data_IF_543375787239
#
_entry.id   IF_543375787239
#
_cell.length_a   1.000
_cell.length_b   1.000
_cell.length_c   1.000
_cell.angle_alpha   90.00
_cell.angle_beta   90.00
_cell.angle_gamma   90.00
#
_symmetry.space_group_name_H-M   'P 1'
#
loop_
_entity.id
_entity.type
_entity.pdbx_description
1 polymer ?
#
# COMPACT_ATOMS: atom_id res chain seq x y z
N UNK A 1 17.95 -6.70 15.11
CA UNK A 1 17.65 -6.05 14.05
C UNK A 1 16.73 -6.87 13.16
N UNK A 2 15.16 -6.73 13.26
CA UNK A 2 14.10 -7.55 12.37
C UNK A 2 14.43 -6.76 10.77
N UNK A 3 14.46 -8.22 10.27
CA UNK A 3 14.42 -8.04 8.67
C UNK A 3 13.03 -7.98 8.51
N UNK A 4 12.63 -6.57 8.57
CA UNK A 4 11.32 -6.55 7.62
C UNK A 4 12.00 -6.71 6.24
N UNK A 5 10.77 -7.49 5.14
CA UNK A 5 11.09 -7.70 3.93
C UNK A 5 10.36 -6.95 2.77
N UNK A 6 10.48 -5.61 3.14
CA UNK A 6 9.61 -4.32 2.70
C UNK A 6 10.06 -4.08 1.26
N UNK A 7 11.11 -4.83 0.51
CA UNK A 7 11.19 -4.57 -0.89
C UNK A 7 12.50 -3.29 -0.72
N UNK A 8 12.94 -3.11 0.00
CA UNK A 8 13.72 -1.64 -0.04
C UNK A 8 13.13 -0.47 -0.70
N UNK A 9 13.50 0.79 -0.46
CA UNK A 9 13.04 2.09 -0.80
C UNK A 9 12.67 2.25 -2.36
N UNK A 10 11.60 2.61 -2.87
CA UNK A 10 10.78 3.06 -3.79
C UNK A 10 11.15 4.16 -4.83
N UNK A 11 12.01 5.01 -3.99
CA UNK A 11 12.77 5.93 -4.65
C UNK A 11 14.34 6.01 -4.20
N UNK A 12 15.37 6.67 -5.14
CA UNK A 12 16.51 7.29 -4.53
C UNK A 12 16.88 8.34 -2.88
N UNK A 13 17.18 7.47 -1.83
CA UNK A 13 17.27 8.36 -0.54
C UNK A 13 18.36 8.82 -0.70
N UNK A 14 18.72 10.20 -0.68
CA UNK A 14 19.79 10.72 -0.18
C UNK A 14 19.79 11.53 1.45
N UNK A 15 19.42 10.33 2.14
CA UNK A 15 20.23 10.37 3.48
C UNK A 15 18.46 10.37 4.60
N UNK A 16 17.51 10.17 3.57
CA UNK A 16 15.83 9.90 4.47
C UNK A 16 15.05 8.84 4.13
N UNK A 17 14.70 8.33 4.98
CA UNK A 17 13.83 7.11 4.96
C UNK A 17 12.86 7.40 4.15
N UNK A 18 12.86 6.75 2.65
CA UNK A 18 11.79 7.14 1.62
C UNK A 18 10.93 6.01 1.60
N UNK A 19 10.21 6.16 0.66
CA UNK A 19 9.16 5.34 0.64
C UNK A 19 9.79 4.00 0.59
N UNK A 20 9.25 2.63 1.05
CA UNK A 20 9.51 1.44 0.31
C UNK A 20 8.74 0.94 -0.73
N UNK A 21 9.46 -0.16 -1.76
CA UNK A 21 8.31 -0.51 -2.57
C UNK A 21 6.93 -1.00 -2.15
N UNK A 22 6.82 -1.92 -0.69
CA UNK A 22 5.62 -2.18 -0.08
C UNK A 22 4.60 -0.90 0.20
N UNK A 23 5.18 0.50 0.81
CA UNK A 23 4.64 1.57 0.48
C UNK A 23 4.12 2.16 -0.93
N UNK A 24 4.91 1.60 -2.09
CA UNK A 24 4.00 2.40 -3.41
C UNK A 24 3.39 1.66 -3.88
N UNK A 25 3.24 0.03 -3.90
CA UNK A 25 2.14 -0.90 -4.17
C UNK A 25 1.24 -0.81 -3.49
N UNK A 26 0.98 -0.42 -1.89
CA UNK A 26 0.08 0.16 -0.85
C UNK A 26 -0.59 0.88 -1.49
N UNK A 27 0.11 2.21 -2.14
CA UNK A 27 -0.53 2.94 -2.31
C UNK A 27 -1.08 2.95 -3.73
N UNK A 28 -0.76 2.43 -4.36
CA UNK A 28 -1.58 2.31 -5.93
C UNK A 28 -2.84 1.46 -5.52
N UNK A 29 -2.80 0.11 -4.97
CA UNK A 29 -3.90 -0.61 -4.87
C UNK A 29 -4.93 0.73 -3.94
N UNK A 30 -4.25 1.02 -2.99
CA UNK A 30 -5.92 1.85 -2.60
C UNK A 30 -5.82 3.24 -2.93
N UNK A 31 -5.35 3.93 -4.17
CA UNK A 31 -5.75 4.65 -5.53
C UNK A 31 -6.85 3.89 -5.86
N UNK A 32 -6.87 2.42 -6.79
CA UNK A 32 -7.71 2.14 -7.32
C UNK A 32 -9.05 1.79 -6.28
N UNK A 33 -9.00 1.74 -5.35
CA UNK A 33 -10.10 1.12 -4.14
C UNK A 33 -11.11 2.46 -3.85
N UNK A 34 -10.23 3.45 -3.46
CA UNK A 34 -10.84 5.26 -3.08
C UNK A 34 -11.35 5.46 -4.67
N UNK A 35 -10.64 4.98 -5.74
CA UNK A 35 -11.57 5.72 -6.56
C UNK A 35 -12.72 4.78 -7.78
N UNK A 36 -13.71 3.83 -7.36
CA UNK A 36 -13.98 2.64 -7.37
C UNK A 36 -15.54 2.85 -6.42
N UNK A 37 -15.64 3.67 -5.35
CA UNK A 37 -16.84 3.73 -4.34
C UNK A 37 -17.80 4.86 -5.29
N UNK A 38 -18.87 4.04 -5.10
CA UNK A 38 -20.65 4.53 -6.14
C UNK A 38 -20.93 5.63 -4.77
N UNK A 39 -21.43 6.85 -5.58
CA UNK A 39 -21.87 7.51 -4.95
C UNK A 39 -23.35 7.10 -4.09
N UNK A 40 -23.21 7.88 -2.77
CA UNK A 40 -24.41 7.43 -1.82
C UNK A 40 -23.89 6.55 -0.93
N UNK A 41 -22.61 5.68 -0.82
CA UNK A 41 -21.96 5.13 -0.15
C UNK A 41 -21.33 5.83 0.65
N UNK A 42 -20.99 5.92 1.87
CA UNK A 42 -19.80 6.55 2.74
C UNK A 42 -18.61 6.08 2.66
N UNK A 43 -17.91 7.26 1.71
CA UNK A 43 -16.52 6.84 1.34
C UNK A 43 -15.62 6.70 2.69
N UNK A 44 -14.47 5.91 2.27
CA UNK A 44 -13.78 5.44 3.42
C UNK A 44 -12.80 6.67 3.96
N UNK A 45 -12.81 7.58 3.31
CA UNK A 45 -11.95 8.64 3.22
C UNK A 45 -12.45 9.96 4.03
N UNK A 46 -13.88 9.41 4.47
CA UNK A 46 -14.67 9.80 4.87
C UNK A 46 -15.32 9.65 6.21
N UNK A 47 -15.20 8.25 6.84
CA UNK A 47 -15.39 7.39 7.63
C UNK A 47 -14.73 6.86 8.50
N UNK A 48 -15.11 6.00 9.30
CA UNK A 48 -13.60 5.71 10.73
C UNK A 48 -13.29 4.52 9.87
N UNK A 49 -14.08 4.20 8.98
CA UNK A 49 -13.65 2.98 7.86
C UNK A 49 -12.53 2.80 7.48
N UNK A 50 -11.61 4.28 7.09
CA UNK A 50 -10.41 4.25 6.10
C UNK A 50 -9.24 3.23 6.73
N UNK A 51 -9.69 2.63 7.69
CA UNK A 51 -8.57 1.56 8.32
C UNK A 51 -8.86 0.29 7.43
N UNK A 52 -9.39 0.22 6.52
CA UNK A 52 -9.73 -1.16 6.50
C UNK A 52 -9.38 -1.30 4.60
N UNK A 53 -8.99 -0.06 4.07
CA UNK A 53 -9.04 0.12 3.08
C UNK A 53 -7.40 0.17 3.02
N UNK A 54 -6.94 0.92 4.21
CA UNK A 54 -5.16 0.99 4.22
C UNK A 54 -5.05 -0.55 4.21
N UNK A 55 -5.55 -1.32 5.40
CA UNK A 55 -4.88 -3.02 6.23
C UNK A 55 -5.00 -3.37 4.56
N UNK A 56 -5.85 -3.57 3.41
CA UNK A 56 -6.06 -4.43 2.28
C UNK A 56 -5.24 -4.26 1.31
N UNK A 57 -5.22 -3.13 1.34
CA UNK A 57 -3.54 -2.24 0.50
C UNK A 57 -2.40 -2.74 0.39
N UNK A 58 -2.01 -2.82 1.84
CA UNK A 58 -0.60 -3.11 2.57
C UNK A 58 -0.58 -4.85 1.66
N UNK A 59 -1.93 -5.47 2.26
CA UNK A 59 -2.26 -6.72 1.86
C UNK A 59 -1.91 -7.50 0.44
N UNK A 60 -2.27 -6.68 -0.31
CA UNK A 60 -2.35 -6.45 -1.80
C UNK A 60 -0.59 -6.25 -2.45
N UNK A 61 -0.40 -5.18 -1.26
CA UNK A 61 1.38 -4.96 -1.71
C UNK A 61 2.58 -6.04 -1.22
N UNK A 62 2.29 -6.87 0.07
CA UNK A 62 2.87 -7.89 0.08
C UNK A 62 2.49 -9.34 -0.94
N UNK A 63 1.23 -9.48 -0.86
CA UNK A 63 0.82 -10.42 -2.10
C UNK A 63 1.57 -9.79 -4.27
N UNK A 64 1.68 -8.39 -4.05
CA UNK A 64 2.52 -8.02 -5.31
C UNK A 64 3.97 -8.33 -4.90
N UNK A 65 4.54 -8.27 -3.60
CA UNK A 65 6.08 -8.78 -3.55
C UNK A 65 6.73 -10.26 -3.56
N UNK A 66 5.96 -10.80 -2.93
CA UNK A 66 5.58 -12.15 -3.18
C UNK A 66 5.85 -12.48 -4.27
N UNK A 67 4.68 -12.39 -5.34
CA UNK A 67 4.84 -12.94 -6.57
C UNK A 67 5.72 -12.88 -7.37
N UNK A 68 6.42 -11.28 -7.20
CA UNK A 68 7.92 -10.84 -7.53
C UNK A 68 8.77 -11.99 -7.22
N UNK A 69 8.66 -12.84 -5.96
CA UNK A 69 10.07 -13.70 -5.69
C UNK A 69 9.98 -14.87 -5.92
N UNK A 70 8.77 -15.39 -6.53
CA UNK A 70 8.72 -16.42 -7.37
C UNK A 70 9.31 -16.66 -8.52
N UNK A 71 9.50 -15.38 -9.14
CA UNK A 71 10.33 -15.51 -10.72
C UNK A 71 11.84 -15.33 -10.52
#
# INVERSE_FOLDING_TARGET
MSKENNGGPAYPTQGYEGLTVRDYFAAKAMQGWLAGYPAGINHPARSEEGFTVAELSYLMADAMLKAREEV
#
